data_IF_262112649981
#
_entry.id   IF_262112649981
#
_cell.length_a   1.000
_cell.length_b   1.000
_cell.length_c   1.000
_cell.angle_alpha   90.00
_cell.angle_beta   90.00
_cell.angle_gamma   90.00
#
_symmetry.space_group_name_H-M   'P 1'
#
loop_
_entity.id
_entity.type
_entity.pdbx_description
1 polymer ?
#
# COMPACT_ATOMS: atom_id res chain seq x y z
N UNK A 1 2.70 33.61 -48.57
CA UNK A 1 3.02 33.21 -47.23
C UNK A 1 1.26 33.65 -46.43
N UNK A 2 0.63 32.60 -45.40
CA UNK A 2 0.81 31.87 -44.41
C UNK A 2 -0.02 30.15 -45.18
N UNK A 3 0.97 28.93 -45.35
CA UNK A 3 0.57 28.05 -45.37
C UNK A 3 -0.40 27.67 -44.06
N UNK A 4 -1.50 27.71 -43.83
CA UNK A 4 -2.33 27.07 -42.78
C UNK A 4 -2.11 25.86 -42.63
N UNK A 5 -1.21 25.42 -41.29
CA UNK A 5 -0.76 23.65 -41.61
C UNK A 5 -2.04 23.20 -40.73
N UNK A 6 -2.12 22.04 -41.02
CA UNK A 6 -3.20 20.95 -41.14
C UNK A 6 -2.72 20.71 -39.76
N UNK A 7 -1.71 20.83 -39.30
CA UNK A 7 -0.99 19.81 -37.91
C UNK A 7 -1.18 20.58 -36.43
N UNK A 8 -1.88 21.34 -36.31
CA UNK A 8 -2.06 22.45 -34.96
C UNK A 8 -3.71 22.69 -34.46
N UNK A 9 -4.24 21.10 -35.05
CA UNK A 9 -5.02 20.47 -33.80
C UNK A 9 -4.53 20.06 -33.27
N UNK A 10 -4.41 20.21 -31.67
CA UNK A 10 -4.21 19.27 -30.84
C UNK A 10 -5.61 18.12 -30.87
N UNK A 11 -5.12 17.85 -31.75
CA UNK A 11 -5.92 16.23 -31.88
C UNK A 11 -5.95 15.51 -30.70
N UNK A 12 -6.01 15.96 -29.12
CA UNK A 12 -6.09 15.20 -28.06
C UNK A 12 -7.43 14.13 -28.17
N UNK A 13 -7.60 13.53 -29.26
CA UNK A 13 -8.02 12.13 -29.02
C UNK A 13 -8.02 11.82 -27.75
N UNK A 14 -9.24 11.79 -27.28
CA UNK A 14 -9.31 10.72 -25.98
C UNK A 14 -9.67 9.50 -26.10
N UNK A 15 -7.87 8.74 -26.75
CA UNK A 15 -8.01 7.50 -26.99
C UNK A 15 -6.83 7.17 -25.92
N UNK A 16 -6.95 7.21 -24.86
CA UNK A 16 -6.15 6.53 -23.95
C UNK A 16 -7.36 6.09 -22.26
N UNK A 17 -8.26 5.10 -23.28
CA UNK A 17 -9.19 4.62 -21.61
C UNK A 17 -8.85 3.06 -21.50
N UNK A 18 -7.96 2.36 -22.45
CA UNK A 18 -7.92 0.96 -22.53
C UNK A 18 -6.78 0.11 -21.85
N UNK A 19 -5.86 0.75 -21.66
CA UNK A 19 -4.63 0.17 -20.56
C UNK A 19 -4.74 0.15 -19.21
N UNK A 20 -5.33 1.53 -18.71
CA UNK A 20 -4.94 2.48 -17.28
C UNK A 20 -5.43 1.60 -16.50
N UNK A 21 -6.73 1.00 -17.30
CA UNK A 21 -7.98 -0.13 -16.28
C UNK A 21 -6.80 -0.82 -15.60
N UNK A 22 -6.01 -1.88 -15.62
CA UNK A 22 -5.54 -2.91 -15.23
C UNK A 22 -4.16 -2.62 -14.05
N UNK A 23 -3.80 -1.96 -14.19
CA UNK A 23 -2.98 -0.78 -13.47
C UNK A 23 -3.83 -0.42 -11.61
N UNK A 24 -4.78 0.44 -12.31
CA UNK A 24 -5.63 0.76 -11.22
C UNK A 24 -6.71 0.06 -10.10
N UNK A 25 -6.77 -0.94 -10.77
CA UNK A 25 -7.50 -2.02 -10.03
C UNK A 25 -6.53 -2.71 -9.30
N UNK A 26 -5.19 -2.81 -9.46
CA UNK A 26 -4.24 -3.67 -8.42
C UNK A 26 -3.93 -3.08 -7.53
N UNK A 27 -3.81 -1.51 -7.76
CA UNK A 27 -3.66 -0.61 -6.65
C UNK A 27 -4.61 -0.23 -5.58
N UNK A 28 -5.75 0.24 -5.91
CA UNK A 28 -6.48 0.09 -5.40
C UNK A 28 -7.40 -0.98 -4.42
N UNK A 29 -7.32 -2.67 -5.00
CA UNK A 29 -7.41 -3.31 -4.26
C UNK A 29 -6.14 -3.63 -3.46
N UNK A 30 -5.06 -3.58 -3.74
CA UNK A 30 -3.98 -3.32 -2.47
C UNK A 30 -4.22 -2.74 -1.37
N UNK A 31 -4.26 -1.30 -1.88
CA UNK A 31 -4.65 -0.40 -0.65
C UNK A 31 -5.95 -0.57 -0.03
N UNK A 32 -6.92 -1.35 -0.55
CA UNK A 32 -7.79 -1.81 0.46
C UNK A 32 -7.39 -2.98 1.25
N UNK A 33 -6.58 -4.00 0.59
CA UNK A 33 -5.90 -4.88 1.34
C UNK A 33 -5.10 -4.62 2.56
N UNK A 34 -4.11 -3.11 1.92
CA UNK A 34 -3.35 -2.93 3.09
C UNK A 34 -4.38 -1.66 4.30
N UNK A 35 -5.27 -1.28 4.09
CA UNK A 35 -5.63 -0.89 4.88
C UNK A 35 -6.96 -1.99 6.38
N UNK A 36 -7.31 -2.89 5.58
CA UNK A 36 -7.73 -3.46 6.00
C UNK A 36 -6.91 -4.91 7.31
N UNK A 37 -5.78 -4.68 6.52
CA UNK A 37 -4.76 -5.32 7.46
C UNK A 37 -4.38 -4.55 8.74
N UNK A 38 -4.22 -3.14 8.04
CA UNK A 38 -3.95 -2.16 9.40
C UNK A 38 -4.94 -2.17 10.35
N UNK A 39 -6.13 -1.96 9.72
CA UNK A 39 -7.50 -2.01 10.36
C UNK A 39 -7.64 -3.15 11.88
N UNK A 40 -7.50 -4.84 11.44
CA UNK A 40 -7.59 -6.02 11.90
C UNK A 40 -6.35 -5.70 12.64
N UNK A 41 -4.93 -4.86 12.47
CA UNK A 41 -3.84 -5.61 13.22
C UNK A 41 -4.87 -4.13 14.75
N UNK A 42 -4.36 -3.18 14.41
CA UNK A 42 -5.04 -2.32 15.36
C UNK A 42 -6.36 -2.54 16.20
N UNK A 43 -7.06 -2.97 15.70
CA UNK A 43 -8.28 -3.69 16.47
C UNK A 43 -8.24 -5.23 17.27
N UNK A 44 -6.98 -5.66 16.67
CA UNK A 44 -7.01 -7.01 17.43
C UNK A 44 -5.95 -6.44 18.74
N UNK A 45 -4.87 -5.59 18.65
CA UNK A 45 -4.07 -4.81 19.34
C UNK A 45 -4.72 -4.36 20.24
N UNK A 46 -6.25 -3.23 20.10
CA UNK A 46 -6.56 -2.68 20.92
C UNK A 46 -7.79 -3.65 21.68
N UNK A 47 -7.73 -4.67 21.03
CA UNK A 47 -8.97 -5.36 21.95
C UNK A 47 -7.69 -6.54 22.97
N UNK A 48 -6.55 -6.68 22.52
CA UNK A 48 -5.81 -7.09 23.67
C UNK A 48 -5.22 -6.18 24.85
N UNK A 49 -5.16 -5.06 24.29
CA UNK A 49 -4.98 -3.78 25.35
C UNK A 49 -5.98 -3.40 26.63
N UNK A 50 -7.48 -3.29 25.88
CA UNK A 50 -8.94 -4.17 26.56
C UNK A 50 -9.16 -4.56 27.88
N UNK A 51 -8.70 -6.26 26.88
CA UNK A 51 -8.55 -7.36 27.62
C UNK A 51 -7.59 -7.21 29.21
N UNK A 52 -6.41 -7.28 28.81
CA UNK A 52 -5.37 -7.42 29.61
C UNK A 52 -4.54 -6.34 29.76
N UNK A 53 -4.62 -4.52 28.99
CA UNK A 53 -4.24 -3.53 30.02
C UNK A 53 -2.67 -3.71 29.30
N UNK A 54 -2.01 -3.70 30.68
CA UNK A 54 -0.30 -3.07 30.39
C UNK A 54 0.11 -4.51 29.60
N UNK A 55 0.08 -5.54 29.56
CA UNK A 55 0.70 -7.19 29.12
C UNK A 55 -0.32 -7.00 27.81
N UNK A 56 -1.00 -6.25 27.02
CA UNK A 56 -1.54 -6.21 25.85
C UNK A 56 -1.12 -4.79 24.84
N UNK A 57 -0.27 -3.78 25.14
CA UNK A 57 0.62 -3.23 25.30
C UNK A 57 1.89 -3.46 25.01
N UNK A 58 2.45 -4.49 25.16
CA UNK A 58 3.54 -4.84 25.07
C UNK A 58 3.81 -6.26 23.73
N UNK A 59 2.40 -6.40 23.87
CA UNK A 59 2.09 -7.26 22.33
C UNK A 59 3.21 -7.10 21.25
N UNK A 60 2.71 -5.81 20.61
CA UNK A 60 3.15 -5.66 19.64
C UNK A 60 4.61 -5.37 19.45
N UNK A 61 4.90 -5.35 20.67
CA UNK A 61 6.51 -4.96 20.90
C UNK A 61 7.11 -6.23 20.58
N UNK A 62 6.64 -7.24 21.47
CA UNK A 62 7.06 -8.38 21.60
C UNK A 62 7.33 -8.81 20.19
N UNK A 63 6.03 -9.08 19.31
CA UNK A 63 5.80 -9.68 18.15
C UNK A 63 7.13 -9.05 17.34
N UNK A 64 7.25 -7.81 17.12
CA UNK A 64 8.32 -6.81 16.49
C UNK A 64 10.30 -7.33 16.54
N UNK A 65 10.03 -8.07 17.72
CA UNK A 65 11.58 -8.45 18.50
C UNK A 65 11.97 -9.73 17.36
N UNK A 66 11.21 -11.02 17.08
CA UNK A 66 11.99 -11.73 16.74
C UNK A 66 12.02 -11.55 14.92
N UNK A 67 10.52 -10.43 14.27
CA UNK A 67 10.65 -9.87 12.95
C UNK A 67 12.02 -9.25 12.52
N UNK A 68 12.04 -8.43 13.47
CA UNK A 68 13.89 -7.60 13.50
C UNK A 68 15.01 -8.60 13.67
N UNK A 69 15.24 -9.76 14.17
CA UNK A 69 15.90 -10.45 14.51
C UNK A 69 16.03 -10.87 13.39
N UNK A 70 15.11 -11.44 12.16
CA UNK A 70 14.96 -12.79 11.49
C UNK A 70 15.51 -11.51 9.99
N UNK A 71 15.22 -10.75 10.10
CA UNK A 71 15.36 -9.32 9.30
C UNK A 71 16.81 -9.02 9.25
N UNK A 72 17.53 -8.51 10.05
CA UNK A 72 18.94 -8.58 10.50
C UNK A 72 19.61 -10.31 10.12
N UNK A 73 19.26 -11.25 10.16
CA UNK A 73 19.95 -12.80 10.25
C UNK A 73 19.73 -12.53 8.50
N UNK A 74 18.64 -12.48 7.86
CA UNK A 74 18.37 -12.08 5.97
C UNK A 74 19.29 -11.51 5.44
N UNK A 75 19.61 -9.92 6.30
CA UNK A 75 20.69 -9.31 5.74
C UNK A 75 21.91 -9.47 5.67
N UNK A 76 22.47 -10.00 7.23
CA UNK A 76 23.70 -10.66 7.15
C UNK A 76 24.28 -11.95 6.71
N UNK A 77 23.10 -12.66 6.12
CA UNK A 77 23.35 -14.14 5.16
C UNK A 77 23.74 -13.52 3.80
N UNK A 78 23.57 -12.56 3.58
CA UNK A 78 24.35 -11.45 1.90
C UNK A 78 25.39 -12.73 1.54
#
# INVERSE_FOLDING_TARGET
>A
MSKIDPALTPDSTVDTPLVAHGAQDSTTRRDGFIILAVLGFLALWGGSVALWGIPGLYLPAVALVPVIWTLLLLITRG
#
